data_IF_923633684091
#
_entry.id   IF_923633684091
#
_cell.length_a   1.000
_cell.length_b   1.000
_cell.length_c   1.000
_cell.angle_alpha   90.00
_cell.angle_beta   90.00
_cell.angle_gamma   90.00
#
_symmetry.space_group_name_H-M   'P 1'
#
loop_
_entity.id
_entity.type
_entity.pdbx_description
1 polymer ?
#
# COMPACT_ATOMS: atom_id res chain seq x y z
N UNK A 1 -0.19 16.51 -2.95
CA UNK A 1 0.59 16.14 -3.12
C UNK A 1 1.42 15.46 -1.78
N UNK A 2 1.30 13.91 -1.46
CA UNK A 2 2.07 12.90 -0.78
C UNK A 2 3.48 12.06 -1.07
N UNK A 3 3.85 12.48 -2.33
CA UNK A 3 4.88 12.01 -2.97
C UNK A 3 5.77 11.96 -2.27
N UNK A 4 6.36 12.98 -0.89
CA UNK A 4 7.36 13.03 -0.37
C UNK A 4 7.13 12.79 1.51
N UNK A 5 5.91 12.52 1.46
CA UNK A 5 5.30 12.64 2.97
C UNK A 5 6.08 11.47 3.65
N UNK A 6 6.45 11.89 4.86
CA UNK A 6 6.80 10.96 5.90
C UNK A 6 5.86 10.43 6.93
N UNK A 7 5.62 8.56 6.82
CA UNK A 7 4.31 8.77 7.67
C UNK A 7 4.89 7.07 8.22
N UNK A 8 6.40 7.65 8.47
CA UNK A 8 6.64 6.15 9.65
C UNK A 8 5.77 6.43 10.89
N UNK A 9 5.50 4.95 11.36
CA UNK A 9 4.62 5.03 12.76
C UNK A 9 3.15 5.11 12.39
N UNK A 10 2.61 5.28 11.62
CA UNK A 10 1.40 6.16 10.93
C UNK A 10 0.55 4.76 10.79
N UNK A 11 -0.93 5.05 11.38
CA UNK A 11 -1.86 4.38 10.64
C UNK A 11 -2.80 4.48 9.97
N UNK A 12 -2.78 4.15 8.75
CA UNK A 12 -3.09 4.34 7.54
C UNK A 12 -4.32 2.92 7.28
N UNK A 13 -5.11 2.42 8.68
CA UNK A 13 -6.10 0.96 8.18
C UNK A 13 -6.99 1.27 7.56
N UNK A 14 -7.13 0.86 6.92
CA UNK A 14 -8.78 0.56 5.24
C UNK A 14 -8.25 2.14 4.86
N UNK A 15 -7.22 2.95 4.89
CA UNK A 15 -7.27 4.35 4.06
C UNK A 15 -7.33 4.08 2.44
N UNK A 16 -7.83 4.98 1.73
CA UNK A 16 -7.87 4.61 0.54
C UNK A 16 -7.16 5.46 -0.22
N UNK A 17 -5.88 5.11 -1.25
CA UNK A 17 -5.14 5.78 -1.42
C UNK A 17 -4.71 5.80 -3.14
N UNK A 18 -5.98 4.91 -3.93
CA UNK A 18 -6.02 4.71 -5.40
C UNK A 18 -5.99 5.98 -6.07
N UNK A 19 -6.02 7.14 -5.26
CA UNK A 19 -5.75 8.29 -6.53
C UNK A 19 -4.46 9.16 -5.87
N UNK A 20 -3.53 8.41 -5.11
CA UNK A 20 -2.68 9.49 -4.53
C UNK A 20 -0.98 8.83 -5.17
N UNK A 21 0.08 9.75 -4.95
CA UNK A 21 1.63 9.54 -5.94
C UNK A 21 2.40 9.59 -4.64
N UNK A 22 2.79 8.14 -3.82
CA UNK A 22 3.79 8.06 -3.19
C UNK A 22 5.22 7.33 -3.24
N UNK A 23 5.59 7.69 -4.68
CA UNK A 23 6.49 7.69 -5.12
C UNK A 23 7.69 7.67 -4.32
N UNK A 24 8.16 8.81 -3.59
CA UNK A 24 9.24 8.97 -2.69
C UNK A 24 8.82 9.18 -1.41
N UNK A 25 7.53 8.70 -1.33
CA UNK A 25 6.64 8.59 0.37
C UNK A 25 7.64 7.44 1.76
N UNK A 26 7.73 7.98 2.84
CA UNK A 26 8.57 7.05 3.33
C UNK A 26 7.38 6.52 4.50
N UNK A 27 7.02 5.29 4.02
CA UNK A 27 6.09 4.25 4.64
C UNK A 27 7.03 3.62 5.88
N UNK A 28 8.10 3.71 6.84
CA UNK A 28 8.51 2.72 7.68
C UNK A 28 7.64 2.66 8.86
N UNK A 29 7.32 1.71 9.22
CA UNK A 29 6.81 1.10 10.39
C UNK A 29 4.88 1.90 10.26
N UNK A 30 4.91 1.90 9.28
CA UNK A 30 3.17 2.01 8.22
C UNK A 30 2.37 1.01 9.15
N UNK A 31 0.94 1.26 9.38
CA UNK A 31 -0.07 0.30 9.32
C UNK A 31 -0.63 0.11 8.45
N UNK A 32 -0.89 -0.37 7.32
CA UNK A 32 -1.39 -0.51 6.16
C UNK A 32 -2.87 -1.61 5.40
N UNK A 33 -2.90 -2.12 6.97
CA UNK A 33 -4.09 -3.32 6.93
C UNK A 33 -5.38 -2.95 6.43
N UNK A 34 -6.02 -3.47 5.58
CA UNK A 34 -6.90 -3.04 3.96
C UNK A 34 -6.86 -1.69 3.76
N UNK A 35 -5.66 -1.45 3.62
CA UNK A 35 -5.47 0.04 2.54
C UNK A 35 -5.82 -0.47 1.36
N UNK A 36 -6.04 0.76 0.40
CA UNK A 36 -6.34 0.81 -1.27
C UNK A 36 -4.75 1.41 -1.25
N UNK A 37 -4.00 0.62 -2.17
CA UNK A 37 -2.73 1.52 -2.41
C UNK A 37 -3.19 2.42 -3.69
N UNK A 38 -2.12 3.15 -4.25
CA UNK A 38 -2.15 3.63 -5.76
C UNK A 38 -2.46 3.15 -7.09
N UNK A 39 -1.73 1.45 -6.62
CA UNK A 39 -2.39 0.54 -7.96
C UNK A 39 -3.45 -0.02 -7.51
N UNK A 40 -4.53 0.51 -6.92
CA UNK A 40 -5.44 -0.17 -6.65
C UNK A 40 -5.76 -1.54 -5.36
N UNK A 41 -3.99 -2.12 -5.77
CA UNK A 41 -3.82 -3.32 -4.35
C UNK A 41 -4.30 -3.26 -3.08
N UNK A 42 -4.40 -4.08 -2.53
CA UNK A 42 -4.22 -4.12 -0.98
C UNK A 42 -3.10 -4.71 -0.35
N UNK A 43 -2.86 -4.30 0.87
CA UNK A 43 -1.20 -5.16 0.94
C UNK A 43 -1.29 -6.87 1.09
N UNK A 44 -2.42 -7.41 1.60
CA UNK A 44 -2.64 -8.85 1.85
C UNK A 44 -2.55 -9.14 0.06
N UNK A 45 -3.69 -8.24 -0.40
CA UNK A 45 -3.75 -9.20 -1.90
C UNK A 45 -2.30 -9.63 -2.67
N UNK A 46 -1.45 -8.99 -2.20
CA UNK A 46 0.02 -9.57 -2.65
C UNK A 46 -0.19 -11.33 -2.53
N UNK A 47 -0.49 -11.75 -1.53
CA UNK A 47 -0.05 -13.42 -1.30
C UNK A 47 -1.20 -14.26 -2.51
N UNK A 48 -1.70 -13.62 -2.74
CA UNK A 48 -2.56 -15.03 -4.18
C UNK A 48 -2.49 -14.50 -5.34
N UNK A 49 -2.14 -13.34 -5.74
CA UNK A 49 -0.77 -13.06 -6.95
C UNK A 49 0.08 -13.77 -8.01
N UNK A 50 0.49 -14.50 -7.32
CA UNK A 50 1.65 -15.13 -7.47
C UNK A 50 1.08 -16.74 -7.81
N UNK A 51 -0.35 -17.59 -7.64
CA UNK A 51 -0.09 -18.42 -7.82
C UNK A 51 -0.76 -18.99 -9.18
N UNK A 52 0.42 -18.55 -10.18
CA UNK A 52 0.39 -19.00 -11.44
C UNK A 52 0.21 -20.52 -10.86
N UNK A 53 -0.78 -21.63 -11.83
CA UNK A 53 -0.29 -22.96 -11.20
C UNK A 53 0.67 -23.77 -11.97
N UNK A 54 1.30 -24.42 -11.60
CA UNK A 54 2.55 -25.22 -11.71
C UNK A 54 1.67 -26.22 -12.66
N UNK A 55 1.74 -26.06 -14.01
CA UNK A 55 1.46 -27.03 -15.29
C UNK A 55 2.92 -27.26 -15.81
#
# INVERSE_FOLDING_TARGET
MLSEANFTGANLTEANLSNTNLGEAILGQTYLKGAILPDGTTPSTLSNRLKVPQI
#
